data_IF_900362028907
#
_entry.id   IF_900362028907
#
_cell.length_a   1.000
_cell.length_b   1.000
_cell.length_c   1.000
_cell.angle_alpha   90.00
_cell.angle_beta   90.00
_cell.angle_gamma   90.00
#
_symmetry.space_group_name_H-M   'P 1'
#
loop_
_entity.id
_entity.type
_entity.pdbx_description
1 polymer ?
#
# COMPACT_ATOMS: atom_id res chain seq x y z
N UNK A 1 7.57 -7.65 6.25
CA UNK A 1 8.15 -6.74 7.21
C UNK A 1 9.29 -6.14 6.70
N UNK A 2 10.54 -6.93 5.50
CA UNK A 2 11.27 -6.25 4.95
C UNK A 2 11.33 -4.84 4.34
N UNK A 3 9.85 -5.11 3.33
CA UNK A 3 9.26 -4.35 2.74
C UNK A 3 9.54 -2.73 3.00
N UNK A 4 9.11 -3.13 4.10
CA UNK A 4 8.29 -1.85 5.53
C UNK A 4 9.80 -0.81 5.84
N UNK A 5 10.79 -1.78 5.87
CA UNK A 5 12.56 -1.16 6.32
C UNK A 5 12.85 -0.97 4.80
N UNK A 6 12.82 -1.14 3.83
CA UNK A 6 13.08 -0.79 2.42
C UNK A 6 12.80 0.83 2.23
N UNK A 7 11.24 0.51 2.40
CA UNK A 7 10.67 1.57 1.99
C UNK A 7 10.81 2.98 3.14
N UNK A 8 10.92 2.92 4.43
CA UNK A 8 11.28 3.73 5.39
C UNK A 8 12.18 4.24 5.06
N UNK A 9 13.60 3.22 4.71
CA UNK A 9 15.26 3.63 4.75
C UNK A 9 15.51 4.75 3.42
N UNK A 10 14.44 3.93 2.32
CA UNK A 10 14.28 4.87 0.97
C UNK A 10 13.61 6.83 1.31
N UNK A 11 12.58 6.68 1.80
CA UNK A 11 11.82 7.72 2.41
C UNK A 11 12.52 9.01 3.22
N UNK A 12 13.51 7.97 4.13
CA UNK A 12 14.50 8.64 4.76
C UNK A 12 15.84 9.55 4.18
N UNK A 13 16.17 8.53 3.02
CA UNK A 13 17.28 8.75 2.27
C UNK A 13 16.88 9.88 1.52
N UNK A 14 16.00 10.62 1.14
CA UNK A 14 14.79 11.21 0.53
C UNK A 14 14.41 12.11 1.44
N UNK A 15 14.65 12.60 2.77
CA UNK A 15 14.72 13.91 3.16
C UNK A 15 13.42 13.59 4.00
N UNK A 16 12.45 12.42 4.14
CA UNK A 16 11.27 12.67 4.56
C UNK A 16 11.67 12.32 6.28
N UNK A 17 11.16 13.13 7.11
CA UNK A 17 10.97 12.69 8.81
C UNK A 17 10.93 11.48 8.88
N UNK A 18 11.66 10.90 10.26
CA UNK A 18 11.32 9.59 10.18
C UNK A 18 10.08 9.38 10.93
N UNK A 19 9.14 9.60 11.85
CA UNK A 19 7.86 9.49 11.98
C UNK A 19 6.96 9.61 10.99
N UNK A 20 7.04 10.76 10.21
CA UNK A 20 5.87 10.31 9.38
C UNK A 20 6.58 9.37 7.81
N UNK A 21 8.09 9.39 7.80
CA UNK A 21 8.10 8.19 6.97
C UNK A 21 7.83 6.27 7.38
N UNK A 22 7.40 6.41 8.79
CA UNK A 22 7.41 4.81 9.36
C UNK A 22 5.63 4.82 9.46
N UNK A 23 4.92 6.17 9.52
CA UNK A 23 3.71 6.05 9.31
C UNK A 23 3.01 5.82 7.85
N UNK A 24 3.72 6.43 6.90
CA UNK A 24 3.48 6.72 5.29
C UNK A 24 3.75 4.67 4.73
N UNK A 25 5.12 4.28 5.06
CA UNK A 25 5.65 3.31 4.86
C UNK A 25 5.13 2.04 5.61
N UNK A 26 4.21 2.24 6.80
CA UNK A 26 3.20 1.12 7.63
C UNK A 26 2.22 1.29 6.48
N UNK A 27 1.55 2.56 5.92
CA UNK A 27 -0.24 2.33 5.27
C UNK A 27 0.49 2.13 3.63
N UNK A 28 1.93 2.14 3.12
CA UNK A 28 1.63 2.31 1.62
C UNK A 28 3.28 1.33 1.36
N UNK A 29 3.62 0.66 2.01
CA UNK A 29 4.86 -0.19 1.71
C UNK A 29 4.63 -0.90 0.46
N UNK A 30 3.19 -1.23 0.07
CA UNK A 30 3.14 -2.06 -1.01
C UNK A 30 3.44 -1.34 -2.15
N UNK A 31 2.30 -0.30 -2.11
CA UNK A 31 2.24 0.75 -3.11
C UNK A 31 3.45 1.66 -3.62
N UNK A 32 4.16 2.40 -2.75
CA UNK A 32 5.55 2.61 -2.89
C UNK A 32 6.57 1.53 -3.38
N UNK A 33 6.44 0.51 -3.07
CA UNK A 33 7.36 -0.70 -3.71
C UNK A 33 7.52 -0.46 -5.37
N UNK A 34 5.65 -0.83 -5.72
CA UNK A 34 5.29 -1.00 -7.07
C UNK A 34 5.59 0.30 -7.69
N UNK A 35 5.85 1.44 -7.27
CA UNK A 35 5.83 1.95 -8.10
C UNK A 35 7.53 2.62 -8.37
N UNK A 36 7.84 2.22 -7.14
CA UNK A 36 9.83 2.29 -7.40
C UNK A 36 10.07 0.56 -8.66
N UNK A 37 9.39 -0.30 -8.51
CA UNK A 37 9.83 -1.08 -9.58
C UNK A 37 9.08 -0.69 -10.96
N UNK A 38 8.19 0.28 -10.81
CA UNK A 38 7.71 1.16 -12.28
C UNK A 38 8.55 1.83 -12.44
N UNK A 39 9.89 2.40 -11.93
CA UNK A 39 10.71 2.99 -12.04
C UNK A 39 10.56 4.54 -11.56
N UNK A 40 9.72 4.72 -10.85
CA UNK A 40 9.53 6.13 -10.04
C UNK A 40 10.32 6.27 -8.97
N UNK A 41 10.75 7.25 -8.74
CA UNK A 41 11.88 7.34 -7.66
C UNK A 41 11.77 8.90 -6.58
N UNK A 42 10.25 9.64 -7.30
CA UNK A 42 9.97 10.43 -6.60
C UNK A 42 8.90 9.96 -5.49
N UNK A 43 9.58 9.28 -4.10
CA UNK A 43 8.69 8.53 -3.36
C UNK A 43 7.96 9.51 -2.17
N UNK A 44 8.38 10.62 -2.24
CA UNK A 44 7.76 11.57 -1.24
C UNK A 44 6.80 12.44 -2.04
N UNK A 45 6.65 12.82 -2.99
CA UNK A 45 5.19 12.87 -4.31
C UNK A 45 4.60 12.07 -3.93
N UNK A 46 5.14 10.92 -4.64
CA UNK A 46 4.27 9.57 -4.40
C UNK A 46 3.29 9.39 -3.13
N UNK A 47 4.20 9.68 -2.26
CA UNK A 47 3.28 9.23 -0.68
C UNK A 47 2.67 10.43 -0.82
N UNK A 48 2.50 11.30 -0.36
CA UNK A 48 2.00 12.66 -0.50
C UNK A 48 0.46 12.53 -1.71
N UNK A 49 0.75 12.08 -2.33
CA UNK A 49 -0.33 11.40 -3.57
C UNK A 49 -1.55 10.75 -3.25
N UNK A 50 -0.63 9.23 -2.78
CA UNK A 50 -1.15 8.11 -1.82
C UNK A 50 -1.93 8.62 -1.08
N UNK A 51 -1.71 9.59 0.34
CA UNK A 51 -2.37 10.15 1.31
C UNK A 51 -3.84 11.13 0.67
N UNK A 52 -3.00 11.83 -0.45
CA UNK A 52 -4.35 12.33 -1.16
C UNK A 52 -5.79 11.98 -1.82
N UNK A 53 -5.17 10.04 -2.19
CA UNK A 53 -5.87 9.62 -3.24
C UNK A 53 -6.28 8.05 -2.08
N UNK A 54 -5.90 8.40 -1.09
CA UNK A 54 -5.97 7.11 -0.49
C UNK A 54 -5.92 5.87 -0.88
N UNK A 55 -4.80 6.18 -1.20
CA UNK A 55 -3.77 4.58 -1.28
C UNK A 55 -4.20 3.75 -2.80
N UNK A 56 -4.96 5.14 -4.03
CA UNK A 56 -5.14 4.65 -4.99
C UNK A 56 -3.86 4.90 -6.42
N UNK A 57 -3.14 3.53 -6.36
CA UNK A 57 -1.82 3.77 -7.09
C UNK A 57 -2.35 3.92 -8.64
N UNK A 58 -3.08 3.39 -9.00
CA UNK A 58 -3.66 3.97 -10.66
C UNK A 58 -3.21 5.25 -11.00
N UNK A 59 -4.07 6.00 -9.59
CA UNK A 59 -4.30 7.57 -10.29
C UNK A 59 -2.53 8.52 -10.09
N UNK A 60 -1.85 7.54 -8.35
CA UNK A 60 -0.87 8.28 -8.27
C UNK A 60 0.51 8.01 -9.40
N UNK A 61 -0.09 6.96 -10.34
CA UNK A 61 1.17 6.37 -11.09
C UNK A 61 0.80 7.68 -12.43
N UNK A 62 -0.58 7.62 -12.93
CA UNK A 62 -0.45 8.50 -14.07
C UNK A 62 -0.32 9.93 -13.87
N UNK A 63 -0.56 10.22 -12.27
CA UNK A 63 0.12 11.64 -12.47
C UNK A 63 1.66 12.11 -12.22
N UNK A 64 2.08 10.86 -12.03
CA UNK A 64 3.54 10.88 -11.61
C UNK A 64 3.72 10.82 -13.15
N UNK A 65 3.91 10.09 -14.60
CA UNK A 65 4.09 9.70 -15.72
C UNK A 65 3.23 10.97 -16.51
N UNK A 66 2.48 11.81 -16.26
CA UNK A 66 2.44 12.77 -16.64
C UNK A 66 3.20 13.87 -16.30
N UNK A 67 4.25 14.13 -15.82
CA UNK A 67 4.77 15.04 -15.74
C UNK A 67 5.04 16.09 -14.23
N UNK A 68 4.02 15.45 -13.09
CA UNK A 68 3.22 15.93 -12.28
C UNK A 68 4.65 16.01 -10.82
N UNK A 69 5.67 16.03 -10.77
CA UNK A 69 6.96 16.47 -10.02
C UNK A 69 7.49 17.60 -10.09
N UNK A 70 7.61 18.37 -11.24
CA UNK A 70 8.34 18.85 -10.99
C UNK A 70 7.98 20.60 -10.93
N UNK A 71 6.35 20.40 -11.36
CA UNK A 71 5.69 21.86 -10.98
C UNK A 71 4.29 22.23 -9.76
N UNK A 72 4.58 21.76 -8.78
CA UNK A 72 3.25 21.70 -8.01
C UNK A 72 4.09 23.51 -6.77
N UNK A 73 4.55 23.91 -7.23
CA UNK A 73 5.28 25.00 -6.38
C UNK A 73 4.47 26.69 -7.00
N UNK A 74 4.16 26.54 -8.16
CA UNK A 74 3.86 27.61 -8.85
C UNK A 74 3.08 27.80 -9.57
N UNK A 75 1.46 27.58 -8.98
CA UNK A 75 0.16 27.97 -9.15
C UNK A 75 0.12 28.88 -8.23
N UNK A 76 -0.14 30.04 -8.58
CA UNK A 76 -0.92 31.40 -7.43
C UNK A 76 -2.18 30.63 -7.41
N UNK A 77 -2.70 30.59 -6.53
CA UNK A 77 -3.93 29.94 -6.02
C UNK A 77 -4.89 31.17 -5.77
N UNK A 78 -5.08 31.45 -7.43
CA UNK A 78 -6.12 32.61 -7.99
C UNK A 78 -7.14 32.22 -7.20
N UNK A 79 -7.88 32.76 -6.11
CA UNK A 79 -9.36 32.83 -5.48
C UNK A 79 -10.40 32.33 -6.46
N UNK A 80 -10.55 30.78 -6.95
CA UNK A 80 -11.98 29.97 -7.53
C UNK A 80 -12.85 30.95 -7.32
N UNK A 81 -13.00 32.44 -8.06
CA UNK A 81 -14.58 32.57 -7.93
C UNK A 81 -15.02 31.55 -7.86
N UNK A 82 -16.21 31.81 -7.01
CA UNK A 82 -17.27 30.47 -7.11
C UNK A 82 -18.20 30.40 -8.65
N UNK A 83 -17.61 29.27 -9.54
CA UNK A 83 -18.19 29.08 -10.92
C UNK A 83 -19.91 29.58 -10.61
N UNK A 84 -20.70 29.71 -11.08
CA UNK A 84 -21.91 29.97 -10.97
C UNK A 84 -22.47 28.27 -11.50
N UNK A 85 -23.45 28.28 -11.01
CA UNK A 85 -24.05 26.22 -10.76
C UNK A 85 -24.09 26.15 -12.36
N UNK A 86 -23.65 25.10 -12.70
CA UNK A 86 -23.97 24.22 -14.14
C UNK A 86 -25.80 23.97 -13.74
N UNK A 87 -26.55 24.22 -14.31
CA UNK A 87 -28.09 24.11 -14.28
C UNK A 87 -28.29 22.46 -14.31
N UNK A 88 -28.96 21.91 -13.49
CA UNK A 88 -29.44 20.49 -14.09
C UNK A 88 -29.46 19.94 -14.98
N UNK A 89 -29.20 19.72 -15.86
CA UNK A 89 -29.32 18.54 -16.87
C UNK A 89 -30.16 17.28 -16.23
N UNK A 90 -31.47 17.27 -16.81
CA UNK A 90 -31.95 16.41 -16.93
C UNK A 90 -31.33 14.69 -17.25
N UNK A 91 -31.30 14.02 -15.84
CA UNK A 91 -30.86 12.69 -16.33
C UNK A 91 -31.91 11.47 -17.16
N UNK A 92 -32.00 10.97 -17.81
CA UNK A 92 -32.70 10.00 -18.85
C UNK A 92 -32.97 9.01 -18.26
N UNK A 93 -34.00 8.55 -18.40
CA UNK A 93 -34.65 6.98 -17.24
C UNK A 93 -33.56 6.08 -17.56
N UNK A 94 -33.19 4.76 -16.57
CA UNK A 94 -32.95 3.89 -16.20
C UNK A 94 -33.10 2.67 -17.21
N UNK A 95 -32.46 2.14 -17.85
CA UNK A 95 -32.99 1.67 -18.91
C UNK A 95 -32.82 -0.29 -18.39
N UNK A 96 -33.66 -1.14 -18.43
CA UNK A 96 -33.73 -2.09 -17.74
C UNK A 96 -32.25 -2.81 -18.08
N UNK A 97 -31.26 -3.53 -17.30
CA UNK A 97 -30.29 -4.43 -17.54
C UNK A 97 -30.91 -5.69 -17.38
N UNK A 98 -30.58 -6.42 -18.73
CA UNK A 98 -30.89 -7.91 -18.76
C UNK A 98 -29.68 -8.77 -17.95
N UNK A 99 -30.76 -9.34 -16.94
CA UNK A 99 -30.08 -10.85 -15.83
C UNK A 99 -28.97 -11.48 -17.10
N UNK A 100 -27.76 -11.43 -16.60
CA UNK A 100 -26.60 -12.18 -17.03
C UNK A 100 -25.88 -13.23 -15.95
N UNK A 101 -27.01 -14.22 -15.31
CA UNK A 101 -26.57 -15.85 -15.58
C UNK A 101 -24.70 -15.32 -15.12
N UNK A 102 -25.52 -16.21 -13.50
CA UNK A 102 -24.13 -16.92 -12.83
C UNK A 102 -23.65 -18.59 -13.25
N UNK A 103 -22.28 -17.94 -13.51
CA UNK A 103 -21.72 -19.47 -13.93
C UNK A 103 -21.35 -20.22 -12.99
N UNK A 104 -21.43 -21.63 -12.75
CA UNK A 104 -21.33 -21.86 -11.22
C UNK A 104 -19.62 -23.00 -11.77
N UNK A 105 -18.89 -22.55 -11.13
CA UNK A 105 -17.09 -23.46 -10.47
C UNK A 105 -16.57 -23.97 -11.42
N UNK A 106 -14.98 -23.82 -11.01
CA UNK A 106 -14.62 -25.10 -11.09
C UNK A 106 -13.38 -24.90 -9.82
N UNK A 107 -13.37 -26.50 -9.21
CA UNK A 107 -11.67 -26.00 -8.30
C UNK A 107 -10.46 -26.34 -9.26
N UNK A 108 -9.32 -26.29 -8.79
CA UNK A 108 -8.55 -26.70 -8.10
C UNK A 108 -7.02 -26.20 -7.88
N UNK A 109 -6.74 -26.36 -6.51
CA UNK A 109 -5.63 -27.06 -5.83
C UNK A 109 -3.80 -26.90 -6.34
N UNK A 110 -2.87 -26.32 -5.38
CA UNK A 110 -1.79 -26.90 -5.22
C UNK A 110 -0.45 -26.61 -5.34
N UNK A 111 -0.02 -26.18 -4.43
CA UNK A 111 1.99 -26.04 -4.41
C UNK A 111 2.06 -24.46 -3.81
N UNK A 112 2.96 -24.58 -3.07
CA UNK A 112 4.01 -25.88 -2.05
C UNK A 112 4.18 -25.60 -0.60
N UNK A 113 3.26 -26.59 0.29
CA UNK A 113 3.46 -26.92 1.83
C UNK A 113 5.08 -27.89 1.71
N UNK A 114 6.05 -26.65 2.21
CA UNK A 114 7.13 -27.57 2.78
C UNK A 114 7.10 -27.56 4.23
N UNK A 115 6.35 -28.98 3.69
CA UNK A 115 6.10 -29.65 5.49
C UNK A 115 7.60 -30.63 5.48
N UNK A 116 8.44 -30.44 5.81
CA UNK A 116 9.13 -30.71 6.73
C UNK A 116 9.10 -30.91 8.52
N UNK A 117 8.81 -31.85 8.65
CA UNK A 117 8.54 -31.91 10.34
C UNK A 117 9.03 -31.34 10.58
N UNK A 118 8.29 -29.94 11.39
CA UNK A 118 8.78 -29.34 12.39
C UNK A 118 8.68 -29.75 13.86
N UNK A 119 9.97 -30.16 14.32
CA UNK A 119 10.45 -31.06 15.83
C UNK A 119 9.59 -29.68 16.91
N UNK A 120 8.58 -30.49 16.91
CA UNK A 120 7.74 -29.25 17.50
C UNK A 120 8.14 -29.23 19.27
N UNK A 121 9.00 -30.09 19.62
CA UNK A 121 9.77 -30.48 21.37
C UNK A 121 11.30 -29.30 21.08
N UNK A 122 11.53 -28.61 19.58
CA UNK A 122 12.45 -28.06 19.44
C UNK A 122 12.00 -26.31 19.75
N UNK A 123 11.15 -26.53 18.90
CA UNK A 123 10.28 -25.19 18.66
C UNK A 123 9.64 -24.51 20.26
N UNK A 124 9.07 -25.46 20.84
CA UNK A 124 8.61 -25.49 22.46
C UNK A 124 9.67 -24.77 23.15
N UNK A 125 10.89 -25.80 23.16
CA UNK A 125 12.18 -25.73 23.86
C UNK A 125 12.87 -23.74 23.63
N UNK A 126 13.02 -23.47 22.48
CA UNK A 126 13.15 -22.55 21.84
C UNK A 126 12.00 -21.27 22.36
N UNK A 127 10.89 -21.83 21.59
CA UNK A 127 9.83 -20.35 22.12
C UNK A 127 10.00 -20.22 23.94
N UNK A 128 10.11 -21.12 24.88
CA UNK A 128 10.38 -21.11 26.37
C UNK A 128 11.54 -20.09 26.66
N UNK A 129 12.90 -20.48 26.04
CA UNK A 129 14.29 -19.68 26.26
C UNK A 129 13.82 -18.04 25.81
N UNK A 130 13.30 -17.52 24.39
CA UNK A 130 13.29 -16.48 24.52
C UNK A 130 11.95 -15.70 25.44
N UNK A 131 10.77 -16.68 25.61
CA UNK A 131 10.05 -15.47 26.84
C UNK A 131 10.68 -15.74 28.33
N UNK A 132 11.54 -16.53 28.62
CA UNK A 132 12.65 -16.30 29.57
C UNK A 132 13.84 -14.85 29.40
N UNK A 133 13.86 -15.24 28.32
CA UNK A 133 15.28 -13.65 27.96
C UNK A 133 14.19 -12.34 27.90
N UNK A 134 13.07 -12.36 27.83
CA UNK A 134 11.54 -11.49 27.89
C UNK A 134 11.24 -10.62 26.34
N UNK A 135 11.38 -11.72 25.36
CA UNK A 135 10.51 -11.70 23.98
C UNK A 135 9.21 -11.69 24.06
N UNK A 136 8.64 -10.64 23.45
CA UNK A 136 7.46 -11.09 23.86
C UNK A 136 6.25 -12.18 23.30
N UNK A 137 5.68 -12.73 23.57
CA UNK A 137 4.85 -14.27 23.06
C UNK A 137 4.94 -14.02 21.36
N UNK A 138 4.26 -13.19 20.87
CA UNK A 138 3.84 -12.91 19.49
C UNK A 138 5.25 -12.67 18.17
N UNK A 139 6.77 -12.44 19.02
CA UNK A 139 8.26 -12.68 18.38
C UNK A 139 8.64 -13.46 18.34
N UNK A 140 8.34 -14.17 19.75
CA UNK A 140 9.15 -15.18 20.50
C UNK A 140 8.20 -16.60 19.49
N UNK A 141 7.09 -16.51 19.03
CA UNK A 141 7.05 -17.64 17.71
C UNK A 141 6.75 -17.29 16.83
N UNK A 142 7.39 -16.57 16.58
CA UNK A 142 8.22 -16.35 14.33
C UNK A 142 9.47 -16.55 14.92
N UNK A 143 10.42 -16.19 15.80
CA UNK A 143 11.54 -16.54 16.32
C UNK A 143 11.91 -18.49 16.24
N UNK A 144 10.71 -18.38 16.90
CA UNK A 144 10.95 -20.66 17.31
C UNK A 144 10.21 -21.07 16.22
N UNK A 145 10.37 -20.76 14.95
CA UNK A 145 10.11 -21.86 13.72
C UNK A 145 10.65 -22.08 12.71
#
# INVERSE_FOLDING_TARGET
GAELLSVFDRLRALGMPPPEAAATAKKYAAQLKELGEMGFEDWITAARLLDKYNGRLSRVANLLSEGGGAEFDDFPMAPVAPAAAPAPVAFPAPVPEPAQQQRPQASTVAGASAAAGIDKERVAAKFRELLAVGVQPNDAAGQAI
#
